data_IF_651819005436
#
_entry.id   IF_651819005436
#
_cell.length_a   1.000
_cell.length_b   1.000
_cell.length_c   1.000
_cell.angle_alpha   90.00
_cell.angle_beta   90.00
_cell.angle_gamma   90.00
#
_symmetry.space_group_name_H-M   'P 1'
#
loop_
_entity.id
_entity.type
_entity.pdbx_description
1 polymer ?
#
# COMPACT_ATOMS: atom_id res chain seq x y z
N UNK A 1 -16.47 -28.13 20.83
CA UNK A 1 -15.91 -28.30 19.63
C UNK A 1 -15.34 -27.99 19.21
N UNK A 2 -13.61 -28.56 19.28
CA UNK A 2 -13.03 -28.32 18.48
C UNK A 2 -12.89 -28.50 17.01
N UNK A 3 -13.06 -27.57 16.07
CA UNK A 3 -12.91 -27.21 14.45
C UNK A 3 -11.44 -27.87 13.95
N UNK A 4 -11.89 -29.37 13.96
CA UNK A 4 -10.55 -30.36 13.48
C UNK A 4 -9.89 -30.50 12.03
N UNK A 5 -10.83 -30.05 10.94
CA UNK A 5 -11.32 -30.13 9.46
C UNK A 5 -11.19 -29.01 8.79
N UNK A 6 -10.19 -27.78 9.29
CA UNK A 6 -9.63 -26.76 8.30
C UNK A 6 -8.27 -27.04 8.29
N UNK A 7 -8.20 -28.03 6.81
CA UNK A 7 -7.02 -27.86 6.42
C UNK A 7 -6.47 -26.80 5.40
N UNK A 8 -5.70 -26.04 5.54
CA UNK A 8 -5.64 -24.77 4.52
C UNK A 8 -5.12 -25.52 3.62
N UNK A 9 -5.71 -25.87 2.46
CA UNK A 9 -5.55 -26.10 1.11
C UNK A 9 -4.72 -25.67 0.59
N UNK A 10 -3.49 -25.28 0.36
CA UNK A 10 -1.81 -24.29 0.07
C UNK A 10 -1.84 -23.53 0.71
N UNK A 11 -1.28 -23.89 1.48
CA UNK A 11 -0.11 -22.93 2.48
C UNK A 11 0.97 -22.48 1.64
N UNK A 12 0.46 -21.62 0.66
CA UNK A 12 1.63 -20.50 0.59
C UNK A 12 1.79 -20.21 1.86
N UNK A 13 2.89 -19.92 2.23
CA UNK A 13 3.32 -19.83 3.34
C UNK A 13 2.98 -18.04 4.06
N UNK A 14 2.06 -17.41 3.41
CA UNK A 14 1.25 -16.08 3.75
C UNK A 14 1.65 -15.57 5.05
N UNK A 15 1.01 -16.18 5.81
CA UNK A 15 0.62 -16.23 7.41
C UNK A 15 2.16 -15.89 7.73
N UNK A 16 3.58 -16.76 7.27
CA UNK A 16 4.72 -17.26 7.97
C UNK A 16 5.93 -16.13 7.55
N UNK A 17 5.54 -15.45 6.23
CA UNK A 17 7.19 -14.96 5.34
C UNK A 17 6.25 -13.47 6.05
N UNK A 18 7.42 -12.43 5.96
CA UNK A 18 7.52 -11.06 6.30
C UNK A 18 7.69 -10.65 4.75
N UNK A 19 8.21 -11.00 3.85
CA UNK A 19 8.35 -10.63 2.52
C UNK A 19 7.72 -11.01 1.68
N UNK A 20 7.60 -9.86 0.62
CA UNK A 20 6.55 -10.16 -0.44
C UNK A 20 7.37 -10.82 -1.71
N UNK A 21 6.73 -12.02 -2.35
CA UNK A 21 7.23 -12.85 -3.69
C UNK A 21 6.65 -12.54 -4.90
N UNK A 22 6.56 -12.71 -5.87
CA UNK A 22 6.59 -12.16 -7.07
C UNK A 22 5.11 -13.36 -7.48
N UNK A 23 5.52 -14.85 -6.91
CA UNK A 23 4.22 -14.98 -7.01
C UNK A 23 3.04 -14.95 -6.41
N UNK A 24 3.21 -14.36 -4.91
CA UNK A 24 1.78 -13.59 -4.19
C UNK A 24 1.35 -11.76 -5.15
N UNK A 25 2.35 -11.73 -5.64
CA UNK A 25 1.92 -10.33 -6.16
C UNK A 25 1.36 -10.34 -7.53
N UNK A 26 1.77 -11.79 -8.52
CA UNK A 26 0.87 -11.93 -9.46
C UNK A 26 -0.19 -12.45 -9.32
N UNK A 27 -0.43 -13.32 -8.48
CA UNK A 27 -1.97 -13.63 -7.62
C UNK A 27 -2.87 -12.91 -7.14
N UNK A 28 -2.30 -11.72 -6.72
CA UNK A 28 -3.34 -10.54 -6.47
C UNK A 28 -3.41 -9.80 -7.87
N UNK A 29 -2.58 -9.73 -8.40
CA UNK A 29 -3.19 -8.71 -10.06
C UNK A 29 -4.34 -9.25 -10.64
N UNK A 30 -5.15 -7.81 -10.57
CA UNK A 30 -6.36 -8.30 -11.35
C UNK A 30 -6.41 -8.16 -13.32
N UNK A 31 -5.16 -8.06 -13.88
CA UNK A 31 -5.09 -8.01 -14.58
C UNK A 31 -3.55 -8.65 -15.31
N UNK A 32 -3.76 -10.27 -16.13
CA UNK A 32 -2.15 -10.52 -16.62
C UNK A 32 -1.18 -9.13 -17.27
N UNK A 33 -1.76 -8.41 -18.00
CA UNK A 33 -1.10 -7.17 -18.48
C UNK A 33 0.05 -6.92 -17.68
N UNK A 34 0.11 -7.27 -15.92
CA UNK A 34 0.83 -6.94 -14.96
C UNK A 34 1.86 -7.34 -15.01
N UNK A 35 1.42 -8.63 -15.40
CA UNK A 35 3.16 -9.73 -15.01
C UNK A 35 4.00 -9.35 -15.69
N UNK A 36 4.39 -8.84 -17.35
CA UNK A 36 5.48 -8.36 -17.65
C UNK A 36 6.15 -7.58 -16.79
N UNK A 37 5.55 -6.65 -15.58
CA UNK A 37 6.45 -6.07 -15.06
C UNK A 37 7.03 -6.25 -13.48
N UNK A 38 6.63 -7.28 -13.27
CA UNK A 38 6.60 -7.55 -12.50
C UNK A 38 8.54 -8.21 -12.13
N UNK A 39 9.18 -7.43 -11.96
CA UNK A 39 10.71 -7.75 -11.72
C UNK A 39 10.94 -7.66 -9.90
N UNK A 40 12.29 -8.06 -9.44
CA UNK A 40 12.70 -7.96 -8.28
C UNK A 40 12.59 -6.44 -7.82
N UNK A 41 12.76 -5.51 -8.52
CA UNK A 41 12.97 -4.15 -8.34
C UNK A 41 11.32 -3.53 -7.78
N UNK A 42 10.36 -4.31 -8.31
CA UNK A 42 9.05 -4.29 -7.89
C UNK A 42 9.00 -4.51 -6.95
N UNK A 43 9.30 -6.22 -6.19
CA UNK A 43 9.48 -6.63 -4.62
C UNK A 43 10.17 -5.96 -3.97
N UNK A 44 11.17 -5.40 -4.21
CA UNK A 44 12.23 -4.51 -3.47
C UNK A 44 11.50 -3.55 -3.02
N UNK A 45 10.90 -2.90 -3.69
CA UNK A 45 10.29 -1.59 -3.16
C UNK A 45 9.46 -1.80 -1.34
N UNK A 46 9.19 -2.85 -1.44
CA UNK A 46 8.32 -3.88 -0.05
C UNK A 46 9.30 -4.43 0.72
N UNK A 47 10.26 -4.88 0.24
CA UNK A 47 11.30 -5.96 1.40
C UNK A 47 12.13 -5.51 1.46
N UNK A 48 12.76 -3.96 0.98
CA UNK A 48 13.94 -3.15 1.51
C UNK A 48 13.39 -2.44 2.88
N UNK A 49 12.02 -2.39 3.75
CA UNK A 49 11.94 -2.12 4.33
C UNK A 49 12.66 -2.84 5.78
N UNK A 50 13.66 -2.42 6.47
CA UNK A 50 14.02 -3.43 7.38
C UNK A 50 13.68 -3.65 8.85
N UNK A 51 12.47 -3.42 9.01
CA UNK A 51 11.24 -3.81 9.86
C UNK A 51 10.59 -4.44 9.81
N UNK A 52 10.55 -5.82 10.47
CA UNK A 52 9.57 -7.21 9.76
C UNK A 52 7.75 -7.25 9.91
N UNK A 53 7.70 -5.85 10.97
CA UNK A 53 6.74 -6.15 11.13
C UNK A 53 5.74 -4.55 10.15
N UNK A 54 6.41 -3.92 9.96
CA UNK A 54 6.15 -2.94 8.81
C UNK A 54 6.78 -3.39 7.54
N UNK A 55 7.23 -3.97 7.14
CA UNK A 55 7.61 -4.92 6.16
C UNK A 55 6.06 -5.68 5.92
N UNK A 56 5.92 -6.76 6.83
CA UNK A 56 4.21 -7.01 6.50
C UNK A 56 3.34 -6.31 6.27
N UNK A 57 3.30 -5.30 7.21
CA UNK A 57 2.23 -4.11 6.70
C UNK A 57 1.83 -3.83 5.50
N UNK A 58 3.12 -3.31 4.64
CA UNK A 58 3.38 -2.98 3.42
C UNK A 58 2.81 -4.27 2.30
N UNK A 59 3.38 -5.55 2.85
CA UNK A 59 3.40 -6.75 1.79
C UNK A 59 1.82 -6.93 1.59
N UNK A 60 1.40 -6.97 3.16
CA UNK A 60 0.05 -7.25 3.31
C UNK A 60 -1.28 -6.48 2.60
N UNK A 61 -0.91 -4.97 2.82
CA UNK A 61 -1.54 -3.66 2.22
C UNK A 61 -1.15 -3.39 0.58
N UNK A 62 -0.05 -4.28 -0.18
CA UNK A 62 -0.15 -4.42 -1.23
C UNK A 62 -0.89 -5.66 -1.74
N UNK A 63 -0.87 -6.71 -1.71
CA UNK A 63 -1.55 -7.64 -1.53
C UNK A 63 -3.40 -7.14 -1.76
N UNK A 64 -3.66 -6.89 -0.53
CA UNK A 64 -4.96 -6.25 -0.46
C UNK A 64 -5.68 -5.63 -1.16
N UNK A 65 -4.67 -4.12 -1.45
CA UNK A 65 -4.99 -2.98 -2.32
C UNK A 65 -4.88 -3.12 -3.89
N UNK A 66 -4.81 -4.41 -4.04
CA UNK A 66 -4.30 -4.73 -5.66
C UNK A 66 -5.43 -4.22 -6.72
N UNK A 67 -6.59 -4.75 -6.14
CA UNK A 67 -7.86 -4.16 -7.08
C UNK A 67 -8.20 -2.61 -7.57
N UNK A 68 -7.29 -1.61 -6.46
CA UNK A 68 -7.16 -0.40 -7.56
C UNK A 68 -6.79 -0.52 -9.05
N UNK A 69 -5.89 -1.21 -9.42
CA UNK A 69 -5.39 -1.64 -10.82
C UNK A 69 -6.19 -1.68 -11.76
N UNK A 70 -7.40 -2.23 -11.17
CA UNK A 70 -8.53 -2.60 -12.29
C UNK A 70 -9.18 -1.24 -12.33
N UNK A 71 -9.11 -0.53 -12.16
CA UNK A 71 -9.63 0.72 -12.19
C UNK A 71 -8.71 2.03 -12.77
N UNK A 72 -8.63 2.38 -13.70
CA UNK A 72 -7.46 3.42 -14.60
C UNK A 72 -6.15 2.68 -15.16
N UNK A 73 -5.56 3.69 -15.40
CA UNK A 73 -4.13 3.91 -16.10
C UNK A 73 -3.08 3.88 -15.07
N UNK A 74 -3.11 2.99 -14.62
CA UNK A 74 -1.69 3.54 -13.46
C UNK A 74 -0.95 2.51 -13.62
N UNK A 75 0.25 2.49 -13.50
CA UNK A 75 1.55 1.53 -13.81
C UNK A 75 1.97 1.00 -12.11
N UNK A 76 2.55 -0.41 -12.58
CA UNK A 76 2.52 -1.80 -11.43
C UNK A 76 3.91 -0.84 -10.40
N UNK A 77 4.75 -0.01 -10.41
CA UNK A 77 5.48 0.60 -10.15
C UNK A 77 4.92 1.64 -9.26
N UNK A 78 4.03 2.96 -9.72
CA UNK A 78 3.46 3.57 -8.78
C UNK A 78 2.33 3.28 -8.19
N UNK A 79 2.16 2.23 -8.45
CA UNK A 79 1.16 1.04 -7.30
C UNK A 79 1.92 1.18 -6.05
N UNK A 80 3.12 0.23 -5.91
CA UNK A 80 3.39 -0.21 -4.87
C UNK A 80 4.05 1.18 -4.17
N UNK A 81 4.65 1.86 -4.89
CA UNK A 81 5.19 3.04 -3.81
C UNK A 81 3.80 3.93 -3.55
N UNK A 82 2.84 3.99 -4.15
CA UNK A 82 1.42 4.47 -3.29
C UNK A 82 0.83 3.70 -2.21
N UNK A 83 1.06 2.61 -1.94
CA UNK A 83 0.67 1.22 -1.14
C UNK A 83 1.93 1.83 -0.19
N UNK A 84 2.78 1.65 -0.45
CA UNK A 84 4.10 2.20 0.74
C UNK A 84 3.93 3.51 1.32
N UNK A 85 3.65 4.54 0.49
CA UNK A 85 3.08 5.94 1.29
C UNK A 85 1.78 5.86 2.04
N UNK A 86 0.70 5.43 1.26
CA UNK A 86 -0.62 5.24 2.31
C UNK A 86 -0.32 4.68 3.16
N UNK A 87 0.64 3.74 3.45
CA UNK A 87 1.01 2.79 4.26
C UNK A 87 1.64 2.96 5.74
N UNK A 88 2.93 4.11 5.27
CA UNK A 88 3.34 5.26 6.28
C UNK A 88 2.22 5.94 7.22
N UNK A 89 1.75 6.76 5.82
CA UNK A 89 0.47 7.66 6.26
C UNK A 89 -0.14 7.53 7.07
N UNK A 90 -1.30 6.26 7.87
CA UNK A 90 -1.67 5.35 8.55
C UNK A 90 -1.20 5.07 9.50
N UNK A 91 0.38 5.07 9.25
CA UNK A 91 0.91 4.50 10.67
C UNK A 91 1.36 5.79 11.79
N UNK A 92 0.43 7.32 10.89
CA UNK A 92 0.98 8.03 11.48
C UNK A 92 1.62 9.10 11.31
N UNK A 93 2.32 8.84 9.90
CA UNK A 93 3.76 9.96 8.96
C UNK A 93 3.03 11.20 8.60
N UNK A 94 3.80 12.25 8.70
CA UNK A 94 3.15 13.07 8.11
C UNK A 94 3.82 12.96 6.52
N UNK A 95 2.73 13.74 5.65
CA UNK A 95 2.84 13.32 4.32
C UNK A 95 4.42 13.55 3.99
N UNK A 96 5.46 14.63 3.81
CA UNK A 96 6.63 14.76 3.84
C UNK A 96 7.53 13.98 4.44
N UNK A 97 7.38 13.05 5.45
CA UNK A 97 7.86 12.23 5.78
C UNK A 97 7.49 11.22 5.49
N UNK A 98 6.59 10.45 5.22
CA UNK A 98 6.16 9.30 4.23
C UNK A 98 7.07 9.32 2.83
N UNK A 99 6.77 10.95 1.93
CA UNK A 99 7.61 11.15 1.47
C UNK A 99 8.74 10.71 1.08
N UNK A 100 9.79 11.33 2.11
CA UNK A 100 10.72 11.07 1.48
C UNK A 100 11.30 9.62 2.12
N UNK A 101 10.84 8.67 2.49
CA UNK A 101 10.41 6.93 3.08
C UNK A 101 10.74 6.46 1.46
N UNK A 102 9.42 7.31 0.66
CA UNK A 102 9.04 6.35 -0.72
C UNK A 102 9.87 6.91 -1.72
N UNK A 103 10.58 8.32 -1.80
CA UNK A 103 10.99 8.80 -2.41
C UNK A 103 12.42 9.01 -2.48
N UNK A 104 13.82 8.66 -1.79
CA UNK A 104 14.36 9.41 -0.99
C UNK A 104 15.53 10.08 -1.80
N UNK A 105 15.77 9.48 -3.23
CA UNK A 105 16.16 9.86 -4.60
C UNK A 105 15.64 10.82 -4.56
N UNK A 106 14.52 11.71 -5.10
CA UNK A 106 13.57 12.64 -4.78
C UNK A 106 13.87 13.72 -4.29
N UNK A 107 13.75 13.17 -2.73
CA UNK A 107 13.82 13.97 -1.74
C UNK A 107 15.40 14.59 -1.50
N UNK A 108 16.74 13.98 -1.83
CA UNK A 108 17.75 14.45 -1.78
C UNK A 108 18.01 15.47 -2.85
N UNK A 109 17.72 15.44 -3.87
CA UNK A 109 17.60 16.12 -5.17
C UNK A 109 16.99 17.24 -4.71
N UNK A 110 15.49 16.97 -4.02
CA UNK A 110 14.93 18.49 -3.37
C UNK A 110 16.08 19.06 -2.59
N UNK A 111 16.44 18.40 -1.83
CA UNK A 111 17.65 18.89 -0.61
C UNK A 111 18.86 19.53 -1.42
N UNK A 112 19.46 19.19 -2.50
CA UNK A 112 20.71 19.53 -2.89
C UNK A 112 20.31 20.92 -3.74
N UNK A 113 19.18 21.02 -3.90
CA UNK A 113 18.88 22.17 -4.65
C UNK A 113 18.22 23.34 -3.88
N UNK A 114 18.51 23.21 -2.53
CA UNK A 114 17.93 23.97 -1.19
C UNK A 114 16.55 24.38 -1.35
N UNK A 115 15.75 23.20 -1.87
CA UNK A 115 14.17 23.52 -1.95
C UNK A 115 13.96 23.49 -0.34
N UNK A 116 12.44 24.73 0.21
CA UNK A 116 12.44 25.46 1.36
C UNK A 116 11.66 23.82 1.75
N UNK A 117 11.72 23.27 3.15
CA UNK A 117 11.49 22.66 3.87
C UNK A 117 9.31 22.17 3.38
N UNK A 118 9.39 23.94 3.37
CA UNK A 118 7.86 24.14 2.82
C UNK A 118 7.73 23.70 1.55
N UNK A 119 8.49 24.15 0.73
CA UNK A 119 7.76 23.13 -0.79
C UNK A 119 7.68 22.23 -0.48
N UNK A 120 8.92 21.55 -0.16
CA UNK A 120 8.85 19.89 -0.11
C UNK A 120 7.44 19.43 0.28
N UNK A 121 7.23 20.29 1.72
CA UNK A 121 6.10 19.66 1.80
C UNK A 121 4.62 19.33 0.90
N UNK A 122 4.78 20.72 -0.04
CA UNK A 122 3.73 21.02 -1.03
C UNK A 122 3.95 19.92 -1.91
N UNK A 123 5.31 18.82 -2.40
CA UNK A 123 4.99 17.86 -3.41
C UNK A 123 4.47 16.95 -2.71
N UNK A 124 4.98 16.64 -1.69
CA UNK A 124 4.71 15.47 -0.91
C UNK A 124 2.56 15.46 -0.50
N UNK A 125 2.45 16.60 0.17
CA UNK A 125 0.68 16.80 -0.18
C UNK A 125 0.33 16.47 -1.90
N UNK A 126 1.04 16.73 -2.46
CA UNK A 126 0.22 17.01 -3.87
C UNK A 126 0.38 15.60 -4.11
N UNK A 127 1.93 14.67 -4.20
CA UNK A 127 1.59 12.91 -3.87
C UNK A 127 0.31 12.68 -3.49
N UNK A 128 -0.11 13.23 -1.82
CA UNK A 128 -1.20 12.25 -1.43
C UNK A 128 -2.55 12.42 -1.53
N UNK A 129 -2.65 13.78 -2.57
CA UNK A 129 -4.15 14.21 -3.55
C UNK A 129 -4.06 13.50 -4.79
N UNK A 130 -3.10 12.36 -5.39
CA UNK A 130 -3.59 11.99 -6.65
C UNK A 130 -4.35 11.04 -6.63
N UNK A 131 -5.01 10.75 -7.93
CA UNK A 131 -6.69 9.93 -7.75
C UNK A 131 -5.85 8.19 -7.53
N UNK A 132 -4.51 7.80 -7.59
CA UNK A 132 -4.44 6.56 -7.28
C UNK A 132 -4.36 6.34 -5.74
N UNK A 133 -3.63 7.46 -4.95
CA UNK A 133 -3.68 7.53 -3.56
C UNK A 133 -5.06 7.88 -3.08
N UNK A 134 -5.58 9.11 -3.64
CA UNK A 134 -6.89 8.54 -2.92
C UNK A 134 -7.67 6.63 -3.11
N UNK A 135 -7.68 6.95 -4.54
CA UNK A 135 -8.13 5.51 -4.13
C UNK A 135 -7.95 3.77 -3.41
N UNK A 136 -6.44 4.22 -2.95
CA UNK A 136 -6.25 3.20 -2.15
C UNK A 136 -6.16 3.76 -0.48
N UNK A 137 -6.18 4.71 -0.59
CA UNK A 137 -7.02 5.37 1.05
C UNK A 137 -8.68 4.85 1.12
N UNK A 138 -9.09 5.23 -0.04
CA UNK A 138 -10.78 4.59 -0.17
C UNK A 138 -10.75 3.06 0.35
N UNK A 139 -9.54 2.47 0.10
CA UNK A 139 -10.01 0.91 -0.08
C UNK A 139 -9.60 0.67 1.66
N UNK A 140 -9.06 1.76 2.37
CA UNK A 140 -8.63 1.68 4.22
C UNK A 140 -9.76 2.00 5.07
N UNK A 141 -10.69 2.64 4.67
CA UNK A 141 -12.28 3.17 5.09
C UNK A 141 -13.12 2.33 5.18
N UNK A 142 -13.56 1.86 6.40
CA UNK A 142 -14.62 0.97 6.74
C UNK A 142 -16.33 1.77 5.86
N UNK A 143 -16.81 1.16 5.41
CA UNK A 143 -18.17 1.88 5.04
C UNK A 143 -19.09 2.50 5.82
N UNK A 144 -19.42 3.83 5.37
CA UNK A 144 -20.41 4.22 6.34
C UNK A 144 -21.46 3.69 6.91
N UNK A 145 -22.03 3.01 6.01
CA UNK A 145 -23.53 2.48 6.42
C UNK A 145 -23.30 1.25 7.80
N UNK A 146 -22.00 0.52 7.72
CA UNK A 146 -21.31 -0.13 8.47
C UNK A 146 -21.19 0.56 9.72
N UNK A 147 -20.16 1.66 9.59
CA UNK A 147 -19.77 2.68 10.74
C UNK A 147 -21.30 2.77 11.79
N UNK A 148 -22.50 3.29 10.76
CA UNK A 148 -23.18 4.16 11.46
C UNK A 148 -24.69 2.87 11.60
N UNK A 149 -24.73 1.50 11.34
CA UNK A 149 -25.71 0.09 11.56
C UNK A 149 -26.20 0.46 12.96
N UNK A 150 -25.76 0.84 14.31
CA UNK A 150 -26.18 1.04 15.42
C UNK A 150 -26.71 2.35 15.63
N UNK A 151 -26.69 3.11 14.70
CA UNK A 151 -27.65 4.83 14.54
C UNK A 151 -28.84 4.39 14.21
N UNK A 152 -29.37 3.33 13.15
CA UNK A 152 -30.02 2.87 12.32
C UNK A 152 -30.82 2.50 13.78
N UNK A 153 -30.23 1.45 14.43
CA UNK A 153 -31.61 0.49 15.82
C UNK A 153 -31.64 1.39 16.28
N UNK A 154 -31.07 2.23 16.94
CA UNK A 154 -31.27 3.13 17.88
C UNK A 154 -32.25 4.21 17.52
N UNK A 155 -32.91 4.39 16.44
CA UNK A 155 -33.90 5.30 15.78
C UNK A 155 -35.30 4.27 15.62
N UNK A 156 -35.39 3.27 16.12
CA UNK A 156 -36.41 2.75 15.95
C UNK A 156 -37.10 2.41 17.25
#
# INVERSE_FOLDING_TARGET
MQLSNLRDTEVTDIETTDHLTKEQLSGALPDKRFRKYLTDDIVNVINAEPDSELRRVFRDNTLSFASVLSSGKYSLAAYVNAVKFVSLKLLGDKSSTAYSKVFPDRYQALVDKSTSPSQIASFADNYGKTGLITKIMEQTLVPTHILNAGIYQDAI
#
